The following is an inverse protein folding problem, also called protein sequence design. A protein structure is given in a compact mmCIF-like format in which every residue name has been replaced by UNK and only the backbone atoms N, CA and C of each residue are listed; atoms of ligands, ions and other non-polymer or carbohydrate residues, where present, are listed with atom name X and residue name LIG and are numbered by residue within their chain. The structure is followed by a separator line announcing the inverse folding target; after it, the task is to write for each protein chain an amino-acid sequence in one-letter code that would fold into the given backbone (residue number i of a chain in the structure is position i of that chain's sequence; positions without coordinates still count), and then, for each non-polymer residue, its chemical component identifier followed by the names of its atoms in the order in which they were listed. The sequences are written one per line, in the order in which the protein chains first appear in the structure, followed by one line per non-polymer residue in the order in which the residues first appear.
data_IF_106789533912
#
_entry.id   IF_106789533912
#
_cell.length_a   1.000
_cell.length_b   1.000
_cell.length_c   1.000
_cell.angle_alpha   90.00
_cell.angle_beta   90.00
_cell.angle_gamma   90.00
#
_symmetry.space_group_name_H-M   'P 1'
#
loop_
_entity.id
_entity.type
_entity.pdbx_description
1 polymer ?
#
# COMPACT_ATOMS: atom_id res chain seq x y z
N UNK A 1 1.57 10.79 18.34
CA UNK A 1 -0.14 10.69 17.55
C UNK A 1 -0.39 9.39 17.48
N UNK A 2 -2.08 9.41 17.44
CA UNK A 2 -3.36 8.28 17.78
C UNK A 2 -3.00 7.46 16.34
N UNK A 3 -3.30 6.26 16.24
CA UNK A 3 -3.40 5.19 15.01
C UNK A 3 -4.79 4.81 15.12
N UNK A 4 -5.49 5.87 14.30
CA UNK A 4 -6.90 6.02 13.98
C UNK A 4 -6.95 5.64 13.21
N UNK A 5 -8.35 4.87 13.42
CA UNK A 5 -9.58 3.96 12.51
C UNK A 5 -10.75 4.46 11.91
N UNK A 6 -11.44 4.44 11.03
CA UNK A 6 -12.81 4.20 11.19
C UNK A 6 -13.23 2.84 10.79
N UNK A 7 -14.71 3.04 11.40
CA UNK A 7 -14.86 1.64 11.00
C UNK A 7 -16.64 2.25 10.92
N UNK A 8 -17.28 1.31 9.48
CA UNK A 8 -18.48 1.33 9.51
C UNK A 8 -19.19 0.26 9.40
N UNK A 9 -20.63 -0.01 10.17
CA UNK A 9 -21.26 -1.57 10.31
C UNK A 9 -22.10 -1.41 8.98
N UNK A 10 -22.64 -1.69 8.12
CA UNK A 10 -24.07 -2.05 7.36
C UNK A 10 -24.76 -2.95 7.64
N UNK A 11 -25.97 -2.79 8.21
CA UNK A 11 -27.20 -3.70 8.42
C UNK A 11 -28.12 -3.44 8.73
N UNK A 12 -29.89 -4.09 7.23
CA UNK A 12 -30.92 -3.66 7.16
C UNK A 12 -30.78 -2.30 6.60
N UNK A 13 -30.14 -2.24 5.61
CA UNK A 13 -29.90 -0.66 5.03
C UNK A 13 -29.53 0.29 5.67
N UNK A 14 -28.89 0.29 7.28
CA UNK A 14 -28.52 1.22 7.84
C UNK A 14 -26.89 1.52 7.96
N UNK A 15 -26.56 2.41 8.22
CA UNK A 15 -24.89 2.70 8.57
C UNK A 15 -24.76 3.34 10.11
N UNK A 16 -23.51 2.49 11.05
CA UNK A 16 -23.37 2.78 11.98
C UNK A 16 -22.20 3.38 11.89
N UNK A 17 -21.58 4.53 12.02
CA UNK A 17 -20.00 4.99 11.98
C UNK A 17 -19.20 4.46 13.62
N UNK A 18 -18.20 4.58 13.32
CA UNK A 18 -17.97 4.33 14.48
C UNK A 18 -15.63 4.60 14.92
N UNK A 19 -15.48 5.53 15.55
CA UNK A 19 -13.86 5.65 15.26
C UNK A 19 -13.07 5.06 16.39
N UNK A 20 -12.06 4.73 16.77
CA UNK A 20 -11.20 4.27 17.46
C UNK A 20 -10.07 5.12 16.79
N UNK A 21 -9.38 5.73 18.27
CA UNK A 21 -8.23 6.42 18.28
C UNK A 21 -6.76 5.57 17.73
N UNK A 22 -6.38 3.97 18.46
CA UNK A 22 -5.17 3.39 18.47
C UNK A 22 -5.51 2.57 17.90
N UNK A 23 -6.22 1.82 16.98
CA UNK A 23 -6.77 0.74 16.44
C UNK A 23 -6.23 0.62 14.57
N UNK A 24 -5.79 1.87 14.50
CA UNK A 24 -5.18 2.05 13.02
C UNK A 24 -4.32 0.74 12.72
N UNK A 25 -3.39 0.62 13.50
CA UNK A 25 -1.99 -0.50 13.11
C UNK A 25 -2.62 -1.79 13.04
N UNK A 26 -3.60 -2.07 13.83
CA UNK A 26 -4.06 -3.75 14.20
C UNK A 26 -4.98 -4.15 13.21
N UNK A 27 -5.69 -3.16 12.48
CA UNK A 27 -6.72 -3.51 11.40
C UNK A 27 -6.59 -4.54 10.96
N UNK A 28 -5.71 -4.75 10.06
CA UNK A 28 -5.50 -5.74 9.33
C UNK A 28 -5.12 -7.08 10.39
N UNK A 29 -4.26 -7.32 11.18
CA UNK A 29 -4.40 -8.41 12.21
C UNK A 29 -5.60 -8.96 12.53
N UNK A 30 -6.51 -7.93 13.29
CA UNK A 30 -7.42 -8.63 13.47
C UNK A 30 -8.69 -8.75 12.62
N UNK A 31 -8.37 -8.30 10.90
CA UNK A 31 -9.14 -9.06 9.89
C UNK A 31 -8.89 -10.26 9.63
N UNK A 32 -7.47 -10.64 9.55
CA UNK A 32 -6.87 -11.97 9.47
C UNK A 32 -7.60 -13.20 10.32
N UNK A 33 -7.86 -13.11 11.28
CA UNK A 33 -8.30 -13.56 12.50
C UNK A 33 -9.67 -14.40 12.02
N UNK A 34 -10.83 -13.33 10.99
CA UNK A 34 -11.83 -13.35 10.13
C UNK A 34 -12.68 -12.75 11.81
N UNK A 35 -14.41 -12.64 11.13
CA UNK A 35 -15.33 -11.67 11.70
C UNK A 35 -15.52 -11.54 13.11
N UNK A 36 -15.33 -12.50 13.68
CA UNK A 36 -15.22 -12.44 15.54
C UNK A 36 -14.62 -11.41 15.89
N UNK A 37 -13.34 -11.46 15.57
CA UNK A 37 -12.04 -10.48 15.90
C UNK A 37 -12.42 -9.60 15.18
N UNK A 38 -12.85 -9.61 14.23
CA UNK A 38 -13.05 -8.20 13.45
C UNK A 38 -13.98 -7.01 14.61
N UNK A 39 -15.37 -8.11 15.17
CA UNK A 39 -16.45 -7.40 15.65
C UNK A 39 -15.72 -6.73 16.94
N UNK A 40 -14.55 -7.78 17.71
CA UNK A 40 -14.26 -7.49 18.93
C UNK A 40 -13.64 -6.04 18.74
N UNK A 41 -12.54 -5.83 17.70
CA UNK A 41 -12.10 -4.67 17.55
C UNK A 41 -12.87 -3.42 17.28
N UNK A 42 -14.12 -3.95 16.64
CA UNK A 42 -14.93 -2.74 16.20
C UNK A 42 -15.53 -1.65 17.62
N UNK A 43 -16.15 -3.20 18.12
CA UNK A 43 -16.95 -2.67 19.68
C UNK A 43 -15.71 -1.91 20.56
N UNK A 44 -15.00 -1.98 20.60
CA UNK A 44 -13.72 -0.80 21.29
C UNK A 44 -14.34 0.83 20.65
N UNK A 45 -14.61 0.59 19.96
CA UNK A 45 -14.94 2.34 18.14
C UNK A 45 -15.85 2.83 19.28
N UNK A 46 -16.03 4.19 19.58
CA UNK A 46 -16.82 5.40 19.87
C UNK A 46 -17.74 5.46 18.17
N UNK A 47 -19.36 5.48 18.83
CA UNK A 47 -19.90 5.92 17.84
C UNK A 47 -19.57 7.69 17.93
N UNK A 48 -19.95 7.78 15.69
CA UNK A 48 -19.61 9.00 15.17
C UNK A 48 -20.80 8.92 14.22
N UNK A 49 -20.71 10.15 13.58
CA UNK A 49 -21.78 10.75 12.74
C UNK A 49 -21.42 10.34 11.19
N UNK A 50 -20.21 10.12 11.32
CA UNK A 50 -19.58 9.73 9.69
C UNK A 50 -18.41 9.52 10.00
N UNK A 51 -17.32 8.97 8.60
CA UNK A 51 -16.15 8.28 8.56
C UNK A 51 -15.70 9.67 8.77
N UNK A 52 -14.10 9.41 8.97
CA UNK A 52 -13.04 10.73 9.34
C UNK A 52 -13.05 11.42 7.50
N UNK A 53 -12.26 12.24 7.46
CA UNK A 53 -11.57 12.67 5.96
C UNK A 53 -9.76 12.39 6.73
N UNK A 54 -9.50 12.36 5.09
CA UNK A 54 -8.21 11.78 4.68
C UNK A 54 -7.14 12.47 5.69
N UNK A 55 -7.13 13.29 6.32
CA UNK A 55 -6.42 13.79 7.22
C UNK A 55 -6.27 13.35 8.45
N UNK A 56 -6.97 12.90 8.86
CA UNK A 56 -6.97 11.98 10.45
C UNK A 56 -7.31 10.64 10.52
N UNK A 57 -7.78 9.77 9.47
CA UNK A 57 -7.57 8.35 9.09
C UNK A 57 -6.48 7.90 8.59
N UNK A 58 -6.43 6.59 9.44
CA UNK A 58 -4.92 6.31 9.24
C UNK A 58 -5.03 4.21 8.62
N UNK A 59 -6.04 4.21 9.08
CA UNK A 59 -7.26 2.73 8.68
C UNK A 59 -8.57 2.87 8.38
N UNK A 60 -9.29 1.94 7.84
CA UNK A 60 -10.45 1.71 7.96
C UNK A 60 -10.93 0.52 7.81
N UNK A 61 -12.89 0.49 7.79
CA UNK A 61 -13.18 -1.16 7.33
C UNK A 61 -14.82 -0.43 7.46
N UNK A 62 -15.29 -1.18 6.50
CA UNK A 62 -16.80 -1.36 6.38
C UNK A 62 -17.16 -2.79 6.58
N UNK A 63 -18.00 -2.95 7.06
CA UNK A 63 -18.62 -4.55 7.39
C UNK A 63 -20.03 -4.40 6.93
N UNK A 64 -20.02 -4.87 5.45
CA UNK A 64 -21.87 -4.62 4.78
C UNK A 64 -22.15 -6.17 4.76
N UNK A 65 -23.21 -6.19 5.98
CA UNK A 65 -23.57 -7.45 6.27
C UNK A 65 -24.76 -7.92 5.39
N UNK A 66 -25.26 -6.74 4.77
CA UNK A 66 -26.51 -6.79 3.65
C UNK A 66 -25.40 -7.63 2.28
N UNK A 67 -24.71 -7.16 1.30
CA UNK A 67 -23.97 -7.71 0.91
C UNK A 67 -23.00 -8.35 1.48
N UNK A 68 -22.42 -9.10 2.45
CA UNK A 68 -21.66 -10.16 2.76
C UNK A 68 -19.96 -9.47 2.00
N UNK A 69 -20.28 -7.65 2.25
CA UNK A 69 -18.65 -7.21 2.45
C UNK A 69 -17.85 -6.61 3.18
N UNK A 70 -16.22 -7.39 3.08
CA UNK A 70 -15.40 -6.65 3.57
C UNK A 70 -14.64 -5.39 2.84
N UNK A 71 -15.14 -4.53 3.66
CA UNK A 71 -14.07 -3.49 2.75
C UNK A 71 -13.46 -2.83 3.61
N UNK A 72 -11.83 -2.72 3.66
CA UNK A 72 -10.92 -1.95 4.37
C UNK A 72 -9.20 -1.28 3.40
N UNK A 73 -8.63 -0.93 4.67
CA UNK A 73 -7.71 0.05 4.28
C UNK A 73 -6.82 0.65 5.73
N UNK A 74 -5.46 0.74 5.74
CA UNK A 74 -4.66 0.77 6.94
C UNK A 74 -3.40 -0.48 7.21
N UNK A 75 -3.15 -0.09 8.53
CA UNK A 75 -1.88 -0.58 9.06
C UNK A 75 -1.03 0.15 8.22
N UNK A 76 0.30 0.64 9.07
CA UNK A 76 1.47 0.94 9.47
C UNK A 76 2.35 -0.06 8.37
N UNK A 77 1.90 -1.45 8.62
CA UNK A 77 2.52 -2.73 8.35
C UNK A 77 2.75 -2.76 6.96
N UNK A 78 1.44 -2.39 6.44
CA UNK A 78 1.34 -2.49 5.12
C UNK A 78 0.91 -1.91 3.84
N UNK A 79 1.69 -1.01 4.61
CA UNK A 79 2.04 0.03 3.36
C UNK A 79 3.09 0.48 2.96
N UNK A 80 4.16 -0.14 2.74
CA UNK A 80 5.41 -0.69 2.24
C UNK A 80 5.26 -1.84 1.48
N UNK A 81 4.52 -2.75 1.64
CA UNK A 81 4.10 -4.17 1.54
C UNK A 81 3.20 -4.22 0.66
N UNK A 82 2.92 -2.96 -0.06
CA UNK A 82 1.40 -3.36 -1.08
C UNK A 82 1.48 -4.43 -1.99
N UNK A 83 2.60 -4.85 -2.79
CA UNK A 83 2.74 -6.11 -3.59
C UNK A 83 2.09 -7.24 -3.11
N UNK A 84 2.15 -7.52 -1.67
CA UNK A 84 1.63 -8.36 -1.08
C UNK A 84 -0.10 -8.93 -0.93
N UNK A 85 -0.97 -6.97 -0.83
CA UNK A 85 -2.34 -7.13 -0.85
C UNK A 85 -2.98 -8.41 -1.72
N UNK A 86 -2.78 -8.41 -2.73
CA UNK A 86 -3.49 -9.46 -3.56
C UNK A 86 -3.39 -10.72 -3.00
N UNK A 87 -2.07 -11.35 -2.63
CA UNK A 87 -2.32 -12.42 -1.62
C UNK A 87 -2.72 -12.69 -0.36
N UNK A 88 -2.62 -11.28 0.58
CA UNK A 88 -3.74 -11.26 1.67
C UNK A 88 -4.89 -11.56 1.75
N UNK A 89 -5.44 -10.76 0.44
CA UNK A 89 -7.01 -10.72 0.06
C UNK A 89 -7.48 -12.14 -0.21
N UNK A 90 -6.40 -12.86 -1.10
CA UNK A 90 -7.10 -13.93 -1.99
C UNK A 90 -6.67 -15.20 0.37
N UNK A 91 -5.82 -15.23 0.75
CA UNK A 91 -5.64 -15.70 1.61
C UNK A 91 -6.86 -15.40 2.56
N UNK A 92 -7.28 -14.26 2.85
CA UNK A 92 -8.45 -13.96 3.83
C UNK A 92 -9.70 -14.78 3.10
N UNK A 93 -9.75 -14.42 2.32
CA UNK A 93 -11.38 -15.11 1.25
C UNK A 93 -10.91 -17.10 1.32
N UNK A 94 -10.03 -17.42 1.58
CA UNK A 94 -9.64 -18.68 1.42
C UNK A 94 -9.70 -19.50 2.85
N UNK A 95 -9.67 -18.76 3.87
CA UNK A 95 -9.36 -18.94 5.13
C UNK A 95 -10.66 -18.82 5.88
N UNK A 96 -10.81 -17.56 6.68
CA UNK A 96 -11.21 -16.76 7.52
C UNK A 96 -12.81 -15.95 7.19
N UNK A 97 -13.01 -15.69 5.87
CA UNK A 97 -13.96 -15.11 5.06
C UNK A 97 -14.01 -15.60 3.92
N UNK A 98 -14.80 -16.49 4.51
CA UNK A 98 -15.39 -17.72 3.20
C UNK A 98 -16.67 -17.06 3.08
N UNK A 99 -17.33 -17.18 1.74
CA UNK A 99 -18.68 -16.18 1.12
C UNK A 99 -18.47 -14.78 1.37
N UNK A 100 -17.63 -13.93 2.17
CA UNK A 100 -17.63 -12.67 1.96
C UNK A 100 -16.80 -12.05 0.19
N UNK A 101 -17.22 -11.31 0.01
CA UNK A 101 -16.49 -10.42 -1.23
C UNK A 101 -15.33 -9.45 0.03
N UNK A 102 -13.91 -9.91 0.26
CA UNK A 102 -13.52 -9.19 0.66
C UNK A 102 -12.59 -7.97 -0.58
N UNK A 103 -12.49 -7.13 -0.19
CA UNK A 103 -11.92 -6.09 -0.61
C UNK A 103 -10.73 -5.09 -0.06
N UNK A 104 -9.91 -4.24 -0.59
CA UNK A 104 -9.08 -3.77 -0.24
C UNK A 104 -9.62 -2.06 -0.71
N UNK A 105 -9.94 -1.14 0.33
CA UNK A 105 -10.32 0.08 -0.21
C UNK A 105 -9.04 1.14 -0.75
N UNK A 106 -8.60 0.65 -2.25
CA UNK A 106 -7.70 1.15 -2.98
C UNK A 106 -7.59 2.82 -2.50
N UNK A 107 -8.02 3.43 -2.05
CA UNK A 107 -8.02 4.97 -1.96
C UNK A 107 -7.92 5.39 -0.99
N UNK A 108 -8.41 4.15 -0.32
CA UNK A 108 -8.17 4.42 1.32
C UNK A 108 -9.57 4.75 1.65
N UNK A 109 -9.66 6.41 2.60
CA UNK A 109 -11.26 7.19 2.69
C UNK A 109 -12.02 7.35 1.55
N UNK A 110 -11.37 7.68 0.48
CA UNK A 110 -12.31 7.94 -0.88
C UNK A 110 -12.74 6.79 -1.37
N UNK A 111 -12.18 5.46 -1.36
CA UNK A 111 -12.77 4.22 -1.77
C UNK A 111 -14.29 3.55 -0.67
N UNK A 112 -13.87 4.21 0.39
CA UNK A 112 -15.22 4.09 1.33
C UNK A 112 -16.32 4.98 1.36
N UNK A 113 -15.90 6.05 1.02
CA UNK A 113 -17.08 6.91 0.70
C UNK A 113 -17.62 6.63 -0.33
N UNK A 114 -17.17 6.46 -2.03
CA UNK A 114 -17.71 5.76 -2.86
C UNK A 114 -18.83 4.98 -2.10
N UNK A 115 -18.41 3.63 -1.90
CA UNK A 115 -18.94 2.52 -1.48
C UNK A 115 -20.30 2.84 -0.75
N UNK A 116 -19.92 4.23 0.28
CA UNK A 116 -21.15 4.37 1.37
C UNK A 116 -22.13 5.97 0.66
N UNK A 117 -22.31 5.79 -1.03
CA UNK A 117 -22.35 6.84 -1.91
C UNK A 117 -22.25 8.10 -1.14
N UNK A 118 -21.31 8.36 -0.32
CA UNK A 118 -21.44 9.83 0.21
C UNK A 118 -19.93 10.68 -0.88
N UNK A 119 -20.56 11.59 -1.02
CA UNK A 119 -19.57 12.61 -2.09
C UNK A 119 -18.15 12.67 -1.72
N UNK A 120 -17.01 12.89 -2.81
CA UNK A 120 -15.65 12.48 -2.42
C UNK A 120 -15.35 14.15 -1.53
N UNK A 121 -15.81 15.01 -1.39
CA UNK A 121 -15.87 15.95 -0.80
C UNK A 121 -15.98 16.28 0.64
N UNK A 122 -16.62 14.63 1.19
CA UNK A 122 -16.69 14.83 2.54
C UNK A 122 -15.57 14.04 3.21
N UNK A 123 -14.92 13.34 2.19
CA UNK A 123 -13.29 12.86 3.28
C UNK A 123 -12.06 13.20 2.60
N UNK A 124 -12.31 13.93 1.33
CA UNK A 124 -10.89 14.60 0.64
C UNK A 124 -11.54 16.25 0.71
N UNK A 125 -10.63 16.83 1.69
CA UNK A 125 -10.41 18.02 1.50
C UNK A 125 -9.95 19.10 0.13
N UNK A 126 -10.75 19.93 -0.51
CA UNK A 126 -10.17 20.50 -1.86
C UNK A 126 -8.15 20.73 -1.56
N UNK A 127 -7.18 20.77 -1.32
CA UNK A 127 -6.21 20.43 -1.12
C UNK A 127 -5.64 22.42 -1.34
N UNK A 128 -5.94 23.33 -0.29
CA UNK A 128 -5.74 24.47 -0.47
C UNK A 128 -4.51 24.27 -0.57
N UNK A 129 -3.99 24.73 -2.04
CA UNK A 129 -2.86 25.28 -2.47
C UNK A 129 -2.48 26.43 -1.64
N UNK A 130 -1.61 26.07 -0.64
CA UNK A 130 -1.29 27.18 0.21
C UNK A 130 -0.51 28.45 -1.03
N UNK A 131 -0.61 30.15 -0.94
CA UNK A 131 -0.03 30.94 -1.55
C UNK A 131 1.39 30.50 -1.92
N UNK A 132 2.33 29.84 -1.34
CA UNK A 132 3.53 29.20 -1.09
C UNK A 132 3.95 28.73 -2.33
N UNK A 133 2.38 27.88 -3.40
CA UNK A 133 3.34 26.68 -4.62
C UNK A 133 3.47 27.87 -5.81
N UNK A 134 3.23 29.50 -5.75
CA UNK A 134 3.94 30.25 -6.60
C UNK A 134 5.08 30.19 -6.29
N UNK A 135 5.95 29.03 -5.76
CA UNK A 135 7.36 28.72 -5.80
C UNK A 135 7.68 27.48 -6.53
N UNK A 136 6.71 26.64 -7.50
CA UNK A 136 6.51 25.26 -8.27
C UNK A 136 7.57 25.92 -8.98
N UNK A 137 7.94 26.66 -9.91
CA UNK A 137 9.02 26.74 -10.84
C UNK A 137 10.36 26.77 -9.95
N UNK A 138 10.38 26.74 -8.80
CA UNK A 138 12.10 27.22 -8.20
C UNK A 138 11.77 25.70 -7.19
N UNK A 139 10.53 25.19 -6.82
CA UNK A 139 10.61 23.58 -6.93
C UNK A 139 11.10 22.81 -7.63
N UNK A 140 10.16 23.01 -8.89
CA UNK A 140 10.86 21.85 -10.11
C UNK A 140 11.98 22.00 -10.42
N UNK A 141 13.04 23.70 -10.25
CA UNK A 141 14.15 23.57 -10.77
C UNK A 141 15.04 22.80 -8.94
N UNK A 142 15.03 22.45 -7.94
CA UNK A 142 15.12 22.23 -7.01
C UNK A 142 15.48 20.66 -6.95
N UNK A 143 13.72 20.31 -7.62
CA UNK A 143 13.72 18.79 -8.21
C UNK A 143 14.82 18.00 -8.84
N UNK A 144 14.93 18.87 -10.10
CA UNK A 144 15.60 18.38 -10.68
C UNK A 144 17.12 18.27 -10.82
N UNK A 145 17.57 19.45 -10.21
CA UNK A 145 18.99 19.59 -9.54
C UNK A 145 19.46 18.71 -8.38
N UNK A 146 18.57 18.64 -7.31
CA UNK A 146 18.52 17.10 -6.87
C UNK A 146 18.94 15.76 -7.43
N UNK A 147 18.01 15.73 -8.70
CA UNK A 147 17.93 14.82 -9.40
C UNK A 147 19.92 14.55 -10.01
N UNK A 148 19.90 15.49 -10.99
CA UNK A 148 20.90 15.42 -11.57
C UNK A 148 22.25 15.86 -10.92
N UNK A 149 22.67 16.01 -9.83
CA UNK A 149 23.39 15.87 -8.97
C UNK A 149 23.54 14.03 -7.89
N UNK A 150 22.51 13.85 -8.49
CA UNK A 150 22.73 12.75 -7.61
C UNK A 150 22.44 12.33 -6.17
N UNK A 151 22.17 13.71 -5.50
CA UNK A 151 22.59 13.64 -4.08
C UNK A 151 21.19 12.71 -3.37
N UNK A 152 21.44 11.61 -3.16
CA UNK A 152 20.39 10.49 -2.63
C UNK A 152 20.40 10.58 -1.30
N UNK A 153 19.33 10.71 -0.66
CA UNK A 153 19.31 11.02 0.89
C UNK A 153 18.71 9.23 1.23
N UNK A 154 18.58 8.33 0.59
CA UNK A 154 18.37 7.48 0.85
C UNK A 154 18.66 6.31 0.20
N UNK A 155 18.92 4.88 1.21
CA UNK A 155 19.90 3.70 -0.25
C UNK A 155 18.55 2.99 -0.46
N UNK A 156 17.06 3.72 -1.08
CA UNK A 156 16.27 2.68 -0.89
C UNK A 156 15.96 2.76 -2.75
N UNK A 157 15.41 1.64 -3.36
CA UNK A 157 15.17 1.42 -4.61
C UNK A 157 13.39 2.39 -4.41
N UNK A 158 13.51 3.65 -5.06
CA UNK A 158 12.15 4.22 -4.37
C UNK A 158 11.20 3.85 -5.51
N UNK A 159 11.40 4.44 -7.13
CA UNK A 159 10.91 4.07 -8.71
C UNK A 159 11.57 3.27 -9.26
N UNK A 160 10.65 2.29 -10.12
CA UNK A 160 11.65 2.16 -11.30
C UNK A 160 10.56 2.55 -12.16
N UNK A 161 11.38 2.79 -13.32
CA UNK A 161 10.82 3.99 -14.92
C UNK A 161 11.18 3.17 -15.80
N UNK A 162 10.16 2.71 -16.72
CA UNK A 162 10.86 2.40 -18.08
C UNK A 162 10.22 2.85 -18.87
N UNK A 163 11.01 3.85 -19.54
CA UNK A 163 10.89 4.63 -21.13
C UNK A 163 11.21 3.46 -21.93
N UNK A 164 10.10 3.86 -22.63
CA UNK A 164 10.05 3.76 -24.07
C UNK A 164 10.45 4.90 -25.03
N UNK A 165 11.44 4.87 -25.64
CA UNK A 165 11.94 6.45 -26.17
C UNK A 165 11.34 6.23 -27.26
N UNK A 166 11.27 7.56 -28.60
CA UNK A 166 11.35 7.95 -30.08
C UNK A 166 11.96 6.70 -31.03
N UNK A 167 12.79 5.71 -30.28
CA UNK A 167 13.22 5.05 -31.34
C UNK A 167 12.41 3.95 -30.90
N UNK A 168 11.37 3.46 -30.17
CA UNK A 168 10.72 2.40 -29.68
C UNK A 168 11.59 1.65 -28.37
N UNK A 169 13.05 2.06 -28.13
CA UNK A 169 13.54 0.65 -27.35
C UNK A 169 13.27 1.40 -25.97
N UNK A 170 13.35 0.12 -24.77
CA UNK A 170 13.08 0.09 -23.56
C UNK A 170 14.30 0.46 -23.12
N UNK A 171 14.09 1.23 -22.29
CA UNK A 171 15.19 1.55 -20.80
C UNK A 171 14.66 1.93 -20.02
N UNK A 172 15.56 0.40 -19.34
CA UNK A 172 14.83 0.95 -17.97
C UNK A 172 15.99 1.49 -16.70
N UNK A 173 15.66 2.32 -15.43
CA UNK A 173 15.78 2.84 -14.63
C UNK A 173 15.12 2.73 -13.35
N UNK A 174 16.08 2.86 -12.24
CA UNK A 174 16.18 3.03 -10.78
C UNK A 174 16.28 4.45 -10.37
N UNK A 175 15.07 4.47 -9.55
CA UNK A 175 15.69 5.96 -8.50
C UNK A 175 15.03 6.05 -7.18
N UNK A 176 15.90 6.73 -6.38
CA UNK A 176 15.54 6.84 -4.78
C UNK A 176 14.39 7.74 -4.70
N UNK A 177 13.84 8.34 -5.58
CA UNK A 177 13.41 8.88 -5.80
C UNK A 177 11.52 8.51 -5.80
N UNK A 178 10.40 9.27 -4.98
CA UNK A 178 9.12 9.09 -4.62
C UNK A 178 8.71 9.22 -6.25
N UNK A 179 8.00 7.95 -6.39
CA UNK A 179 6.78 8.63 -7.64
C UNK A 179 6.19 9.74 -8.32
N UNK A 180 5.99 10.08 -7.23
CA UNK A 180 5.33 11.87 -7.21
C UNK A 180 6.29 12.61 -7.34
N UNK A 181 7.44 12.83 -7.14
CA UNK A 181 8.19 14.15 -6.93
C UNK A 181 8.77 13.33 -8.58
N UNK A 182 8.85 12.43 -8.96
CA UNK A 182 9.31 11.99 -10.77
C UNK A 182 8.33 12.53 -11.50
N UNK A 183 6.57 12.04 -11.19
CA UNK A 183 5.89 12.62 -12.06
C UNK A 183 6.09 14.06 -11.99
N UNK A 184 6.20 15.13 -11.04
CA UNK A 184 6.18 16.70 -10.94
C UNK A 184 7.43 17.25 -11.57
N UNK A 185 8.04 16.47 -12.22
CA UNK A 185 9.16 16.89 -13.33
C UNK A 185 8.70 17.23 -14.50
N UNK A 186 7.79 16.61 -15.07
CA UNK A 186 7.11 16.79 -16.51
C UNK A 186 8.14 16.19 -17.44
N UNK A 187 7.83 17.08 -18.34
CA UNK A 187 8.73 16.54 -19.71
C UNK A 187 10.68 17.22 -19.13
N UNK A 188 10.92 17.04 -18.50
CA UNK A 188 12.38 17.50 -17.74
C UNK A 188 13.08 15.92 -17.45
N UNK A 189 11.84 14.90 -16.69
CA UNK A 189 12.54 13.58 -16.79
C UNK A 189 13.27 13.22 -18.13
N UNK A 190 12.90 13.68 -19.70
CA UNK A 190 13.41 13.32 -20.58
C UNK A 190 15.24 13.45 -20.66
N UNK A 191 15.44 15.17 -20.38
CA UNK A 191 16.45 14.95 -20.06
C UNK A 191 17.59 14.49 -18.82
N UNK A 192 16.72 14.08 -18.03
CA UNK A 192 17.70 13.23 -16.57
C UNK A 192 18.15 11.98 -17.34
N UNK A 193 17.11 11.14 -17.61
CA UNK A 193 16.94 10.00 -18.74
C UNK A 193 17.77 9.33 -19.52
N UNK A 194 18.02 10.49 -20.32
CA UNK A 194 19.06 10.54 -21.55
C UNK A 194 20.69 11.05 -21.03
N UNK A 195 20.67 11.47 -19.61
CA UNK A 195 21.75 11.28 -19.11
C UNK A 195 22.17 10.51 -18.11
N UNK A 196 21.52 9.50 -17.60
CA UNK A 196 21.80 8.63 -16.34
C UNK A 196 21.87 7.32 -17.59
N UNK A 197 22.55 6.29 -17.06
CA UNK A 197 23.03 5.06 -16.86
C UNK A 197 21.59 4.28 -16.70
N UNK A 198 20.97 3.41 -17.72
CA UNK A 198 20.19 2.25 -17.82
C UNK A 198 20.62 1.56 -16.64
N UNK A 199 19.25 0.70 -15.82
CA UNK A 199 19.51 -0.36 -14.85
C UNK A 199 18.71 -1.86 -15.29
N UNK A 200 19.59 -2.95 -15.29
CA UNK A 200 18.50 -3.74 -15.19
C UNK A 200 17.51 -3.74 -14.33
N UNK A 201 16.01 -4.45 -14.81
CA UNK A 201 15.04 -4.59 -13.68
C UNK A 201 15.53 -5.51 -12.37
N UNK A 202 15.04 -5.08 -11.34
CA UNK A 202 15.24 -5.50 -9.75
C UNK A 202 13.93 -6.71 -10.11
N UNK A 203 14.45 -7.68 -8.98
CA UNK A 203 13.28 -8.70 -8.40
C UNK A 203 12.41 -7.77 -7.61
N UNK A 204 11.23 -8.64 -7.97
CA UNK A 204 9.82 -7.78 -6.69
C UNK A 204 10.16 -7.65 -5.41
N UNK A 205 10.90 -8.58 -5.42
CA UNK A 205 11.72 -8.33 -3.58
C UNK A 205 13.15 -8.40 -3.67
N UNK A 206 13.84 -7.44 -3.32
CA UNK A 206 15.16 -7.29 -3.09
C UNK A 206 15.58 -6.76 -1.24
N UNK A 207 16.31 -7.30 -0.90
CA UNK A 207 17.53 -7.23 0.14
C UNK A 207 17.73 -6.56 0.53
N UNK A 208 18.03 -5.15 1.53
CA UNK A 208 18.39 -3.84 1.84
C UNK A 208 19.54 -4.28 3.29
N UNK A 209 20.34 -4.59 2.74
CA UNK A 209 21.82 -4.62 3.69
C UNK A 209 21.81 -3.73 5.29
N UNK A 210 21.56 -2.37 4.11
CA UNK A 210 21.50 -0.81 5.15
C UNK A 210 20.92 -0.81 5.90
N UNK A 211 19.45 -1.57 6.45
CA UNK A 211 18.67 -0.98 7.21
C UNK A 211 19.05 -1.30 8.87
N UNK A 212 19.71 -2.36 9.00
CA UNK A 212 20.08 -2.84 10.23
C UNK A 212 18.89 -4.05 10.41
N UNK A 213 17.57 -3.97 10.13
CA UNK A 213 16.74 -4.95 10.04
C UNK A 213 16.68 -5.69 9.05
N UNK A 214 15.95 -7.20 8.86
CA UNK A 214 16.73 -8.27 7.47
C UNK A 214 15.00 -7.56 6.50
N UNK A 215 15.15 -6.15 6.29
CA UNK A 215 14.11 -6.09 5.41
C UNK A 215 14.20 -5.89 4.00
N UNK A 216 13.50 -7.37 3.53
CA UNK A 216 13.13 -7.16 2.12
C UNK A 216 12.19 -6.38 1.65
N UNK A 217 12.52 -5.30 0.73
CA UNK A 217 11.89 -4.26 0.29
C UNK A 217 11.00 -4.64 -0.89
N UNK A 218 10.03 -4.61 -0.91
CA UNK A 218 9.09 -4.92 -2.54
C UNK A 218 9.34 -3.33 -3.25
N UNK A 219 9.38 -3.73 -4.25
CA UNK A 219 8.72 -3.09 -5.59
C UNK A 219 7.61 -2.85 -5.70
N UNK A 220 7.01 -1.39 -5.05
CA UNK A 220 5.99 -0.68 -5.01
C UNK A 220 5.45 0.40 -5.71
N UNK A 221 6.07 0.87 -6.23
CA UNK A 221 6.48 1.86 -7.32
C UNK A 221 6.80 1.84 -8.63
N UNK A 222 6.05 1.77 -10.07
CA UNK A 222 7.05 1.67 -11.36
C UNK A 222 6.35 2.27 -12.13
N UNK A 223 6.66 3.14 -13.00
CA UNK A 223 6.70 4.05 -13.96
C UNK A 223 6.74 3.70 -15.57
N UNK A 224 5.76 3.35 -16.34
CA UNK A 224 6.09 3.27 -17.59
C UNK A 224 5.65 4.35 -18.55
N UNK A 225 6.38 5.45 -19.15
CA UNK A 225 6.61 6.49 -20.48
C UNK A 225 6.63 5.72 -21.80
N UNK A 226 5.78 6.12 -22.30
CA UNK A 226 5.91 5.77 -23.53
C UNK A 226 5.75 7.17 -24.21
N UNK A 227 7.00 7.80 -24.41
CA UNK A 227 6.92 8.43 -25.13
C UNK A 227 6.70 9.03 -27.12
N UNK A 228 6.43 7.80 -27.81
CA UNK A 228 5.76 7.78 -29.04
C UNK A 228 4.55 7.73 -28.55
N UNK A 229 3.84 6.86 -27.63
CA UNK A 229 2.28 7.50 -27.61
C UNK A 229 1.57 8.67 -26.75
N UNK A 230 2.33 9.18 -26.21
CA UNK A 230 2.57 10.35 -25.03
C UNK A 230 1.65 9.19 -24.06
N UNK A 231 2.23 8.61 -23.31
CA UNK A 231 1.28 8.20 -22.40
C UNK A 231 2.14 8.19 -21.05
N UNK A 232 1.83 7.76 -19.96
CA UNK A 232 2.23 7.71 -18.65
C UNK A 232 1.38 6.39 -18.16
N UNK A 233 2.13 5.26 -17.81
CA UNK A 233 1.25 3.99 -17.10
C UNK A 233 1.87 4.48 -15.67
N UNK A 234 1.23 4.76 -14.56
CA UNK A 234 1.52 4.57 -12.91
C UNK A 234 0.99 3.80 -12.64
N UNK A 235 1.88 2.69 -12.06
CA UNK A 235 1.67 1.60 -11.04
C UNK A 235 2.03 1.78 -9.90
N UNK A 236 1.40 2.02 -9.23
CA UNK A 236 1.43 1.97 -7.82
C UNK A 236 1.11 0.80 -7.35
N UNK A 237 1.27 -0.10 -6.07
CA UNK A 237 1.05 -0.36 -5.23
C UNK A 237 0.56 0.02 -4.42
N UNK A 238 -0.68 0.27 -4.31
CA UNK A 238 -1.84 1.26 -3.42
C UNK A 238 -1.24 2.74 -3.07
N UNK A 239 -1.67 3.87 -3.02
CA UNK A 239 -2.08 5.16 -2.51
C UNK A 239 -1.69 5.13 -1.45
N UNK A 240 -0.40 5.56 -1.45
CA UNK A 240 0.43 5.51 0.23
C UNK A 240 -0.60 7.04 0.92
N UNK A 241 -1.17 7.85 0.02
CA UNK A 241 -1.78 9.20 0.48
C UNK A 241 -3.21 9.62 -0.87
N UNK A 242 -3.81 9.93 -0.07
CA UNK A 242 -5.56 10.38 -0.77
C UNK A 242 -4.72 11.52 -1.96
N UNK A 243 -3.55 11.57 -2.43
CA UNK A 243 -2.98 12.90 -3.03
C UNK A 243 -3.83 13.39 -4.18
N UNK A 244 -4.02 14.69 -4.14
CA UNK A 244 -4.41 15.64 -5.36
C UNK A 244 -3.39 15.38 -6.62
N UNK A 245 -2.12 14.68 -6.15
CA UNK A 245 -1.49 14.72 -7.79
C UNK A 245 -2.15 14.05 -8.65
N UNK A 246 -3.42 13.25 -8.96
CA UNK A 246 -3.80 13.25 -9.92
C UNK A 246 -4.60 14.55 -10.71
N UNK A 247 -4.95 15.40 -10.17
CA UNK A 247 -5.22 16.94 -10.14
C UNK A 247 -4.05 17.83 -10.70
N UNK A 248 -3.02 17.29 -10.17
CA UNK A 248 -1.94 18.42 -10.57
C UNK A 248 -1.24 17.98 -11.76
N UNK A 249 -1.11 17.10 -12.00
CA UNK A 249 -0.05 16.46 -13.06
C UNK A 249 -0.59 16.62 -14.76
N UNK A 250 -1.50 17.25 -14.71
CA UNK A 250 -2.16 17.53 -15.65
C UNK A 250 -1.38 19.09 -16.44
N UNK A 251 -0.84 19.75 -15.48
CA UNK A 251 0.19 20.77 -15.21
C UNK A 251 1.10 20.25 -15.73
N UNK A 252 1.91 19.27 -15.23
CA UNK A 252 3.49 18.93 -15.94
C UNK A 252 3.21 18.10 -17.03
N UNK A 253 2.32 17.64 -17.27
CA UNK A 253 1.84 16.97 -18.43
C UNK A 253 1.20 17.19 -19.69
N UNK A 254 1.43 18.16 -20.19
CA UNK A 254 0.36 19.13 -21.25
C UNK A 254 0.44 17.93 -22.28
N UNK A 255 -0.57 17.68 -22.65
CA UNK A 255 -1.05 16.85 -23.88
C UNK A 255 -0.56 15.37 -23.62
N UNK A 256 -0.64 14.69 -22.56
CA UNK A 256 -0.25 13.60 -22.12
C UNK A 256 -1.68 12.45 -21.68
N UNK A 257 -1.48 11.37 -21.78
CA UNK A 257 -2.21 10.33 -21.45
C UNK A 257 -1.61 9.60 -20.06
N UNK A 258 -1.96 10.18 -18.66
CA UNK A 258 -1.63 9.65 -17.63
C UNK A 258 -2.96 8.66 -17.18
N UNK A 259 -2.46 7.21 -17.07
CA UNK A 259 -3.07 6.27 -16.69
C UNK A 259 -2.70 5.02 -15.48
N UNK A 260 -3.59 5.37 -14.58
CA UNK A 260 -3.45 4.45 -13.27
C UNK A 260 -3.90 3.29 -13.38
N UNK A 261 -2.40 2.39 -13.19
CA UNK A 261 -2.53 0.44 -13.36
C UNK A 261 -2.58 0.31 -11.73
N UNK A 262 -3.43 -1.12 -11.45
CA UNK A 262 -3.41 -1.66 -10.24
C UNK A 262 -2.75 -2.89 -10.17
N UNK A 263 -1.90 -3.03 -11.36
CA UNK A 263 -1.75 -4.46 -11.23
C UNK A 263 -0.28 -4.41 -10.93
N UNK A 264 0.18 -3.55 -9.78
CA UNK A 264 1.80 -3.43 -9.40
C UNK A 264 2.78 -3.47 -10.66
N UNK A 265 4.01 -4.37 -9.98
CA UNK A 265 4.81 -4.48 -11.15
C UNK A 265 4.69 -5.56 -11.75
N UNK A 266 3.96 -7.01 -11.38
CA UNK A 266 3.37 -7.78 -12.75
C UNK A 266 2.87 -6.70 -13.43
N UNK A 267 1.75 -6.07 -13.40
CA UNK A 267 1.04 -5.47 -14.58
C UNK A 267 2.21 -4.44 -14.69
N UNK A 268 3.10 -3.91 -14.65
CA UNK A 268 4.23 -2.95 -16.04
C UNK A 268 5.45 -3.76 -16.51
N UNK A 269 5.61 -5.22 -15.73
CA UNK A 269 6.35 -6.42 -16.59
C UNK A 269 5.65 -6.82 -17.96
N UNK A 270 4.31 -7.10 -17.69
CA UNK A 270 3.41 -7.54 -18.85
C UNK A 270 3.20 -6.28 -20.09
N UNK A 271 3.08 -5.35 -19.70
CA UNK A 271 3.20 -4.06 -19.73
C UNK A 271 4.01 -3.77 -21.16
N UNK A 272 5.34 -4.12 -20.33
CA UNK A 272 6.77 -3.98 -20.85
C UNK A 272 7.28 -5.49 -21.75
N UNK A 273 5.97 -6.19 -22.32
CA UNK A 273 6.27 -7.40 -22.44
C UNK A 273 7.05 -8.36 -22.31
N UNK A 274 7.91 -8.47 -20.95
CA UNK A 274 8.85 -9.00 -20.55
C UNK A 274 8.18 -10.07 -19.58
N UNK A 275 9.19 -11.47 -19.68
CA UNK A 275 8.55 -12.76 -19.08
C UNK A 275 9.17 -12.15 -17.37
N UNK A 276 7.69 -12.72 -17.04
CA UNK A 276 8.01 -12.80 -15.05
C UNK A 276 8.47 -14.00 -14.17
N UNK A 277 8.61 -14.54 -14.82
CA UNK A 277 9.19 -15.86 -13.54
C UNK A 277 10.22 -15.23 -12.56
N UNK A 278 11.35 -15.24 -13.07
CA UNK A 278 12.09 -14.45 -12.33
C UNK A 278 12.10 -13.41 -11.72
N UNK A 279 11.55 -12.46 -12.23
CA UNK A 279 11.47 -10.89 -11.28
C UNK A 279 9.74 -10.93 -10.30
N UNK A 280 9.53 -12.28 -10.30
CA UNK A 280 7.91 -12.16 -9.19
C UNK A 280 7.99 -12.91 -8.18
N UNK A 281 7.95 -12.47 -7.16
CA UNK A 281 8.06 -13.79 -5.76
C UNK A 281 6.62 -14.58 -6.01
N UNK A 282 7.29 -16.22 -5.55
CA UNK A 282 6.31 -16.79 -5.88
C UNK A 282 5.07 -16.52 -4.76
N UNK A 283 3.93 -17.63 -5.19
CA UNK A 283 3.23 -17.58 -4.43
C UNK A 283 3.33 -17.36 -2.56
N UNK A 284 3.91 -18.67 -2.42
CA UNK A 284 4.61 -19.14 -1.24
C UNK A 284 5.07 -18.20 -0.81
N UNK A 285 6.64 -17.67 -1.71
CA UNK A 285 7.01 -16.64 -0.54
C UNK A 285 6.49 -15.66 -0.33
N UNK A 286 5.79 -15.32 -1.05
CA UNK A 286 4.57 -13.61 -1.09
C UNK A 286 3.91 -14.23 0.22
N UNK A 287 3.25 -15.12 0.48
CA UNK A 287 2.25 -15.68 1.76
C UNK A 287 3.45 -15.31 3.13
N UNK A 288 4.50 -16.47 2.83
CA UNK A 288 5.39 -16.75 3.99
C UNK A 288 6.05 -15.25 4.70
N UNK A 289 6.22 -14.16 3.59
CA UNK A 289 6.72 -12.46 3.82
C UNK A 289 5.30 -12.16 4.57
N UNK A 290 4.34 -12.36 4.14
CA UNK A 290 2.98 -11.61 4.79
C UNK A 290 2.57 -11.80 5.81
N UNK A 291 2.85 -13.51 6.47
CA UNK A 291 2.57 -13.82 7.54
C UNK A 291 3.85 -13.32 8.45
N UNK A 292 4.99 -12.74 7.92
CA UNK A 292 6.29 -12.85 9.04
C UNK A 292 5.51 -10.98 9.33
N UNK A 293 5.63 -10.12 8.44
CA UNK A 293 4.97 -8.90 8.63
C UNK A 293 4.04 -8.70 9.88
N UNK A 294 3.37 -9.77 10.19
CA UNK A 294 2.30 -10.00 11.17
C UNK A 294 2.93 -10.99 12.18
N UNK A 295 3.55 -11.79 12.21
CA UNK A 295 4.40 -12.58 13.32
C UNK A 295 5.46 -11.91 13.90
N UNK A 296 6.04 -11.14 13.48
CA UNK A 296 7.45 -10.69 14.05
C UNK A 296 7.39 -9.47 14.88
N UNK A 297 6.61 -8.44 14.96
CA UNK A 297 6.32 -7.85 16.10
C UNK A 297 6.16 -8.31 17.65
N UNK A 298 4.79 -9.56 17.26
CA UNK A 298 4.20 -10.25 18.51
C UNK A 298 5.84 -11.50 18.97
N UNK A 299 6.42 -11.46 18.22
CA UNK A 299 7.78 -12.30 18.32
C UNK A 299 8.78 -11.47 19.24
N UNK A 300 9.10 -10.33 18.58
CA UNK A 300 9.93 -9.02 19.35
C UNK A 300 9.27 -8.95 21.26
N UNK A 301 7.68 -8.77 21.04
CA UNK A 301 7.01 -8.65 22.10
C UNK A 301 7.22 -9.73 22.96
N UNK A 302 7.29 -10.90 22.90
CA UNK A 302 7.48 -12.26 23.56
C UNK A 302 9.00 -12.29 23.87
N UNK A 303 10.08 -12.11 23.33
CA UNK A 303 11.06 -12.34 23.11
C UNK A 303 11.16 -11.12 24.00
N UNK A 304 11.45 -10.03 24.46
CA UNK A 304 11.42 -8.38 25.18
C UNK A 304 10.92 -8.79 26.48
N UNK A 305 9.65 -9.51 26.62
CA UNK A 305 8.92 -9.84 27.87
C UNK A 305 9.07 -11.07 28.84
N UNK A 306 9.85 -11.64 28.23
CA UNK A 306 10.96 -12.61 28.54
C UNK A 306 11.84 -12.34 29.71
N UNK A 307 12.73 -11.68 28.76
CA UNK A 307 13.63 -10.95 29.79
C UNK A 307 13.17 -10.60 31.03
N UNK A 308 12.04 -9.85 31.38
CA UNK A 308 12.12 -8.60 32.07
C UNK A 308 11.14 -9.27 33.47
N UNK A 309 11.18 -10.81 33.63
CA UNK A 309 10.51 -12.14 34.48
C UNK A 309 9.45 -11.29 35.44
N UNK A 310 8.58 -10.79 34.90
CA UNK A 310 7.58 -9.69 35.14
C UNK A 310 6.33 -10.63 35.14
N UNK A 311 5.86 -10.99 36.15
CA UNK A 311 4.69 -12.42 36.15
C UNK A 311 3.03 -11.89 35.70
N UNK A 312 3.28 -10.54 35.34
CA UNK A 312 2.23 -9.40 34.74
C UNK A 312 2.11 -9.85 33.68
N UNK A 313 2.75 -9.99 32.86
CA UNK A 313 3.43 -10.49 31.35
C UNK A 313 2.63 -11.40 30.88
N UNK A 314 2.61 -12.37 31.75
CA UNK A 314 2.44 -13.54 31.53
C UNK A 314 1.41 -14.44 30.21
N UNK A 315 -0.10 -13.55 30.71
CA UNK A 315 -0.67 -14.09 29.93
C UNK A 315 -0.86 -13.45 28.61
N UNK A 316 -0.89 -11.70 28.66
CA UNK A 316 -0.43 -11.53 27.24
C UNK A 316 0.92 -12.02 26.10
N UNK A 317 1.44 -12.48 26.61
CA UNK A 317 2.76 -13.58 26.19
C UNK A 317 1.67 -14.41 25.64
N UNK A 318 0.77 -15.09 26.74
CA UNK A 318 -0.15 -16.43 26.01
C UNK A 318 -1.05 -15.84 24.70
N UNK A 319 -1.57 -15.01 25.25
CA UNK A 319 -2.36 -14.40 23.83
C UNK A 319 -1.32 -13.95 22.38
N UNK A 320 -0.68 -13.69 22.46
CA UNK A 320 0.39 -13.47 21.74
C UNK A 320 0.62 -14.92 20.93
N UNK A 321 1.48 -15.93 21.51
CA UNK A 321 1.86 -17.10 21.31
C UNK A 321 0.48 -17.86 20.54
N UNK A 322 -1.09 -17.56 20.91
CA UNK A 322 -1.83 -18.29 20.88
C UNK A 322 -2.53 -17.19 18.65
N UNK A 323 -2.18 -16.08 18.90
CA UNK A 323 -1.98 -15.12 17.56
C UNK A 323 -1.18 -15.87 16.70
N UNK A 324 -0.11 -16.23 16.99
CA UNK A 324 1.68 -17.20 16.18
C UNK A 324 0.81 -18.36 15.66
N UNK A 325 0.16 -19.05 16.88
CA UNK A 325 -0.20 -20.41 16.46
C UNK A 325 -1.29 -20.54 15.42
N UNK A 326 -2.50 -19.30 15.24
CA UNK A 326 -3.35 -19.39 14.34
C UNK A 326 -2.90 -18.86 13.67
N UNK A 327 -1.63 -17.79 12.80
CA UNK A 327 -1.39 -17.27 11.87
C UNK A 327 -0.80 -18.47 11.27
N UNK A 328 0.33 -19.23 11.65
CA UNK A 328 0.71 -20.81 10.68
C UNK A 328 -0.55 -21.68 10.43
N UNK A 329 -1.73 -21.83 11.26
CA UNK A 329 -2.39 -22.45 10.90
C UNK A 329 -3.49 -22.15 10.12
N UNK A 330 -3.20 -20.56 9.80
CA UNK A 330 -3.75 -20.12 8.64
C UNK A 330 -3.13 -20.60 7.28
N UNK A 331 -2.09 -20.22 7.47
CA UNK A 331 -0.97 -20.50 6.39
C UNK A 331 -1.08 -22.30 5.66
N UNK A 332 -1.18 -22.58 6.66
CA UNK A 332 -1.61 -24.36 6.13
C UNK A 332 -2.48 -24.91 5.80
N UNK A 333 -3.80 -24.12 6.54
CA UNK A 333 -5.17 -24.05 5.94
C UNK A 333 -4.88 -23.56 4.08
N UNK A 334 -4.64 -22.35 4.09
CA UNK A 334 -4.60 -21.90 2.80
C UNK A 334 -3.41 -22.50 1.83
N UNK A 335 -2.28 -23.07 1.87
CA UNK A 335 -1.52 -24.14 1.32
C UNK A 335 -2.17 -25.39 1.15
N UNK A 336 -2.75 -25.60 1.81
CA UNK A 336 -3.46 -27.25 1.61
C UNK A 336 -4.72 -26.60 0.61
N UNK A 337 -5.50 -25.95 0.68
CA UNK A 337 -6.58 -25.43 -0.35
C UNK A 337 -5.90 -25.64 -2.00
N UNK A 338 -5.04 -24.36 -2.08
CA UNK A 338 -4.72 -24.15 -3.38
C UNK A 338 -3.18 -25.29 -3.86
N UNK A 339 -3.21 -26.49 -3.29
CA UNK A 339 -2.66 -27.59 -3.80
C UNK A 339 -4.20 -28.78 -4.58
N UNK A 340 -5.11 -28.41 -4.09
CA UNK A 340 -6.17 -29.17 -4.68
C UNK A 340 -6.50 -28.64 -5.98
N UNK A 341 -6.40 -27.02 -6.23
CA UNK A 341 -6.87 -26.12 -7.55
C UNK A 341 -6.03 -26.09 -8.23
#
# INVERSE_FOLDING_TARGET
MGRRASFVIRENGKDRFLVDRYAGGDVVSSLLHGLDSAMNMIDWGSDVISIMDEVWGEAGVILDYDAQVLLFWGSDYLMSETPLIPYLLDLMKTTRWVGWDVRWAKWGMLSMAEYLGKPRSSVCKPFQLSTEELSSEERRKNRLDRWLKGENYYNELGTIITHRNLKGEFLDYTTVNFIDDTLRLGKDIFLILQNKETSPLPREIYFDDSTHVNNYVYINKCLYIDEIDRTIHVFWGYPLSNNCLFYELHRYWLDWQIKWQYKGYAGHLKLTKRENNDLLVSREEAINNLLKIFSDPLIRGINSKHDQNDSVNVEHIREWEKDLESLEKIKQEYLMKNKMS
#
